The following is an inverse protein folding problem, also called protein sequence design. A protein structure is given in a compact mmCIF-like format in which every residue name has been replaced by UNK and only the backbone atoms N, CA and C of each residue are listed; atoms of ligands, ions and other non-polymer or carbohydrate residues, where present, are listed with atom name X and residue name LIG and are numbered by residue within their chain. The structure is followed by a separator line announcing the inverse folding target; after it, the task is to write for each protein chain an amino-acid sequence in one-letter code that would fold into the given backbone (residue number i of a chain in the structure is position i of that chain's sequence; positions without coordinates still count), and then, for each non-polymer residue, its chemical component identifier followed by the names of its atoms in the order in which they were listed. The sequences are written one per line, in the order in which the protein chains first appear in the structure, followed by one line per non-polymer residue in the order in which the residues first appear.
data_IF_222279953494
#
_entry.id   IF_222279953494
#
_cell.length_a   1.000
_cell.length_b   1.000
_cell.length_c   1.000
_cell.angle_alpha   90.00
_cell.angle_beta   90.00
_cell.angle_gamma   90.00
#
_symmetry.space_group_name_H-M   'P 1'
#
loop_
_entity.id
_entity.type
_entity.pdbx_description
1 polymer ?
2 polymer ?
3 non-polymer ?
4 non-polymer ?
5 non-polymer ?
6 non-polymer ?
7 water ?
#
# COMPACT_ATOMS: atom_id res chain seq x y z
N UNK A 1 7.46 -20.32 12.46
CA UNK A 1 7.32 -20.01 11.00
C UNK A 1 7.09 -21.27 10.19
N UNK A 2 5.90 -21.35 9.58
CA UNK A 2 5.53 -22.54 8.82
C UNK A 2 6.49 -22.78 7.66
N UNK A 3 7.11 -21.71 7.14
CA UNK A 3 7.95 -21.79 5.97
C UNK A 3 9.42 -21.95 6.32
N UNK A 4 9.73 -22.14 7.60
CA UNK A 4 11.12 -22.18 8.02
C UNK A 4 11.95 -23.26 7.34
N UNK A 5 11.32 -24.37 6.94
CA UNK A 5 12.08 -25.47 6.36
C UNK A 5 12.23 -25.36 4.85
N UNK A 6 11.60 -24.37 4.21
CA UNK A 6 11.69 -24.25 2.77
C UNK A 6 12.78 -23.27 2.36
N UNK A 7 13.51 -23.62 1.29
CA UNK A 7 14.57 -22.75 0.80
C UNK A 7 14.00 -21.39 0.40
N UNK A 8 14.78 -20.35 0.69
CA UNK A 8 14.41 -19.02 0.24
C UNK A 8 14.05 -19.01 -1.24
N UNK A 9 14.91 -19.59 -2.09
CA UNK A 9 14.65 -19.52 -3.54
C UNK A 9 13.36 -20.24 -3.92
N UNK A 10 13.09 -21.38 -3.26
CA UNK A 10 11.85 -22.12 -3.47
C UNK A 10 10.62 -21.32 -3.06
N UNK A 11 10.71 -20.61 -1.95
CA UNK A 11 9.62 -19.72 -1.53
C UNK A 11 9.34 -18.65 -2.57
N UNK A 12 10.38 -18.02 -3.11
CA UNK A 12 10.19 -17.00 -4.15
C UNK A 12 9.57 -17.63 -5.40
N UNK A 13 10.11 -18.78 -5.84
CA UNK A 13 9.56 -19.48 -7.00
C UNK A 13 8.07 -19.77 -6.81
N UNK A 14 7.70 -20.28 -5.63
CA UNK A 14 6.31 -20.60 -5.35
C UNK A 14 5.46 -19.35 -5.19
N UNK A 15 6.02 -18.24 -4.71
CA UNK A 15 5.26 -16.99 -4.72
C UNK A 15 4.88 -16.61 -6.15
N UNK A 16 5.81 -16.77 -7.09
CA UNK A 16 5.52 -16.44 -8.49
C UNK A 16 4.48 -17.38 -9.08
N UNK A 17 4.52 -18.67 -8.75
CA UNK A 17 3.49 -19.59 -9.22
C UNK A 17 2.13 -19.24 -8.63
N UNK A 18 2.09 -18.97 -7.32
CA UNK A 18 0.84 -18.58 -6.67
C UNK A 18 0.25 -17.36 -7.34
N UNK A 19 1.08 -16.38 -7.68
CA UNK A 19 0.56 -15.22 -8.41
C UNK A 19 -0.11 -15.66 -9.71
N UNK A 20 0.56 -16.54 -10.46
CA UNK A 20 -0.02 -16.99 -11.72
C UNK A 20 -1.35 -17.71 -11.52
N UNK A 21 -1.51 -18.39 -10.40
CA UNK A 21 -2.71 -19.12 -10.05
C UNK A 21 -3.73 -18.25 -9.32
N UNK A 22 -3.45 -16.97 -9.12
CA UNK A 22 -4.31 -16.05 -8.35
C UNK A 22 -4.60 -16.59 -6.95
N UNK A 23 -3.58 -17.21 -6.34
CA UNK A 23 -3.65 -17.71 -4.98
C UNK A 23 -2.88 -16.77 -4.08
N UNK A 24 -3.49 -15.62 -3.78
CA UNK A 24 -2.73 -14.53 -3.16
C UNK A 24 -2.46 -14.78 -1.67
N UNK A 25 -3.31 -15.54 -0.99
CA UNK A 25 -2.99 -15.89 0.40
C UNK A 25 -1.74 -16.74 0.46
N UNK A 26 -1.65 -17.77 -0.41
CA UNK A 26 -0.42 -18.55 -0.54
C UNK A 26 0.76 -17.64 -0.89
N UNK A 27 0.57 -16.75 -1.86
CA UNK A 27 1.65 -15.88 -2.30
C UNK A 27 2.21 -15.09 -1.14
N UNK A 28 1.31 -14.57 -0.29
CA UNK A 28 1.73 -13.77 0.85
C UNK A 28 2.44 -14.60 1.89
N UNK A 29 1.94 -15.81 2.16
CA UNK A 29 2.60 -16.69 3.10
C UNK A 29 4.00 -17.07 2.62
N UNK A 30 4.17 -17.30 1.31
CA UNK A 30 5.49 -17.62 0.76
C UNK A 30 6.43 -16.43 0.93
N UNK A 31 5.95 -15.22 0.60
CA UNK A 31 6.81 -14.04 0.75
C UNK A 31 7.10 -13.70 2.20
N UNK A 32 6.16 -13.93 3.11
CA UNK A 32 6.47 -13.77 4.52
C UNK A 32 7.60 -14.71 4.92
N UNK A 33 7.53 -15.96 4.46
CA UNK A 33 8.59 -16.90 4.74
C UNK A 33 9.92 -16.45 4.18
N UNK A 34 9.89 -15.86 2.97
CA UNK A 34 11.12 -15.36 2.34
C UNK A 34 11.71 -14.21 3.16
N UNK A 35 10.86 -13.29 3.60
CA UNK A 35 11.34 -12.19 4.43
C UNK A 35 11.99 -12.74 5.70
N UNK A 36 11.37 -13.73 6.32
CA UNK A 36 11.84 -14.23 7.60
C UNK A 36 13.15 -15.00 7.49
N UNK A 37 13.64 -15.30 6.27
CA UNK A 37 15.01 -15.80 6.12
C UNK A 37 16.05 -14.78 6.55
N UNK A 38 15.67 -13.52 6.66
CA UNK A 38 16.54 -12.51 7.23
C UNK A 38 17.37 -11.73 6.23
N UNK A 39 17.41 -12.14 4.96
CA UNK A 39 18.14 -11.38 3.95
C UNK A 39 17.30 -10.24 3.41
N UNK A 40 17.98 -9.20 2.93
CA UNK A 40 17.31 -8.10 2.24
C UNK A 40 16.62 -8.64 0.97
N UNK A 41 15.58 -7.95 0.53
CA UNK A 41 14.82 -8.31 -0.67
C UNK A 41 15.28 -7.51 -1.86
N UNK A 42 15.33 -8.16 -3.01
CA UNK A 42 15.60 -7.46 -4.27
C UNK A 42 14.39 -6.65 -4.71
N UNK A 44 12.52 -7.02 -7.43
CA UNK A 44 11.45 -7.95 -7.82
C UNK A 44 10.78 -8.57 -6.60
N UNK A 45 11.59 -9.00 -5.64
CA UNK A 45 11.04 -9.64 -4.43
C UNK A 45 10.22 -8.66 -3.58
N UNK A 46 10.63 -7.38 -3.48
CA UNK A 46 9.81 -6.41 -2.79
C UNK A 46 8.44 -6.27 -3.45
N UNK A 47 8.43 -6.20 -4.77
CA UNK A 47 7.17 -6.09 -5.47
C UNK A 47 6.32 -7.34 -5.33
N UNK A 48 6.92 -8.54 -5.27
CA UNK A 48 6.13 -9.74 -4.98
C UNK A 48 5.47 -9.64 -3.61
N UNK A 49 6.21 -9.19 -2.61
CA UNK A 49 5.68 -9.01 -1.27
C UNK A 49 4.50 -8.05 -1.29
N UNK A 50 4.68 -6.88 -1.91
CA UNK A 50 3.62 -5.87 -1.92
C UNK A 50 2.37 -6.37 -2.66
N UNK A 51 2.55 -6.95 -3.84
CA UNK A 51 1.41 -7.42 -4.62
C UNK A 51 0.61 -8.45 -3.85
N UNK A 52 1.31 -9.37 -3.17
CA UNK A 52 0.61 -10.44 -2.47
C UNK A 52 -0.27 -9.87 -1.36
N UNK A 53 0.31 -9.06 -0.48
CA UNK A 53 -0.49 -8.56 0.61
C UNK A 53 -1.51 -7.53 0.15
N UNK A 54 -1.23 -6.79 -0.95
CA UNK A 54 -2.22 -5.84 -1.45
C UNK A 54 -3.49 -6.56 -1.89
N UNK A 55 -3.33 -7.71 -2.54
CA UNK A 55 -4.47 -8.48 -2.98
C UNK A 55 -5.22 -9.09 -1.81
N UNK A 56 -4.49 -9.60 -0.83
CA UNK A 56 -5.14 -10.17 0.35
C UNK A 56 -5.95 -9.09 1.08
N UNK A 57 -5.29 -7.97 1.47
CA UNK A 57 -5.97 -6.92 2.22
C UNK A 57 -7.06 -6.28 1.36
N UNK A 58 -6.90 -6.28 0.04
CA UNK A 58 -7.93 -5.69 -0.81
C UNK A 58 -9.25 -6.44 -0.72
N UNK A 59 -9.20 -7.76 -0.78
CA UNK A 59 -10.41 -8.55 -0.57
C UNK A 59 -11.06 -8.29 0.78
N UNK A 60 -10.23 -8.14 1.82
CA UNK A 60 -10.75 -7.87 3.15
C UNK A 60 -11.40 -6.49 3.25
N UNK A 61 -10.75 -5.47 2.68
CA UNK A 61 -11.31 -4.11 2.67
C UNK A 61 -12.65 -4.10 1.93
N UNK A 62 -12.70 -4.74 0.78
CA UNK A 62 -13.95 -4.73 0.02
C UNK A 62 -15.06 -5.41 0.82
N UNK A 63 -14.75 -6.54 1.44
CA UNK A 63 -15.75 -7.24 2.28
C UNK A 63 -16.17 -6.38 3.47
N UNK A 64 -15.20 -5.74 4.14
CA UNK A 64 -15.52 -4.90 5.28
C UNK A 64 -16.48 -3.77 4.88
N UNK A 65 -16.29 -3.16 3.70
CA UNK A 65 -17.14 -2.06 3.29
C UNK A 65 -18.57 -2.55 3.03
N UNK A 66 -18.73 -3.71 2.40
CA UNK A 66 -20.05 -4.29 2.21
C UNK A 66 -20.75 -4.45 3.54
N UNK A 67 -20.05 -5.06 4.51
CA UNK A 67 -20.65 -5.35 5.80
C UNK A 67 -20.92 -4.09 6.60
N UNK A 68 -20.00 -3.12 6.54
CA UNK A 68 -20.20 -1.87 7.25
C UNK A 68 -21.42 -1.14 6.70
N UNK A 69 -21.62 -1.18 5.38
CA UNK A 69 -22.77 -0.53 4.77
C UNK A 69 -24.06 -1.20 5.20
N UNK A 70 -24.07 -2.52 5.25
CA UNK A 70 -25.25 -3.24 5.75
C UNK A 70 -25.49 -2.90 7.21
N UNK A 71 -24.44 -2.88 8.01
CA UNK A 71 -24.58 -2.56 9.43
C UNK A 71 -25.16 -1.18 9.63
N UNK A 72 -24.69 -0.20 8.85
CA UNK A 72 -25.17 1.16 9.01
C UNK A 72 -26.66 1.25 8.66
N UNK A 73 -27.08 0.61 7.57
CA UNK A 73 -28.51 0.57 7.25
C UNK A 73 -29.31 -0.03 8.40
N UNK A 74 -28.85 -1.14 8.97
CA UNK A 74 -29.58 -1.81 10.03
C UNK A 74 -29.68 -0.97 11.31
N UNK A 75 -28.96 0.15 11.39
CA UNK A 75 -29.06 1.05 12.52
C UNK A 75 -29.76 2.36 12.15
N UNK A 76 -30.48 2.38 11.04
CA UNK A 76 -31.23 3.58 10.60
C UNK A 76 -32.57 3.65 11.35
N UNK A 83 -30.61 -7.96 15.53
CA UNK A 83 -29.77 -9.01 16.15
C UNK A 83 -28.31 -8.66 16.05
N UNK A 84 -27.39 -9.34 16.74
CA UNK A 84 -26.01 -8.93 16.70
C UNK A 84 -25.18 -9.47 15.53
N UNK A 85 -25.82 -10.22 14.64
CA UNK A 85 -25.03 -10.99 13.68
C UNK A 85 -24.25 -10.10 12.71
N UNK A 86 -24.86 -9.01 12.23
CA UNK A 86 -24.17 -8.15 11.26
C UNK A 86 -22.94 -7.52 11.88
N UNK A 87 -23.10 -6.93 13.06
CA UNK A 87 -21.97 -6.39 13.81
C UNK A 87 -20.93 -7.46 14.10
N UNK A 88 -21.36 -8.65 14.55
CA UNK A 88 -20.43 -9.71 14.87
C UNK A 88 -19.58 -10.08 13.66
N UNK A 89 -20.21 -10.23 12.49
CA UNK A 89 -19.46 -10.69 11.34
C UNK A 89 -18.61 -9.55 10.75
N UNK A 90 -19.11 -8.31 10.83
CA UNK A 90 -18.25 -7.18 10.45
C UNK A 90 -17.00 -7.13 11.32
N UNK A 91 -17.16 -7.35 12.63
CA UNK A 91 -16.04 -7.43 13.55
C UNK A 91 -15.10 -8.57 13.19
N UNK A 92 -15.63 -9.73 12.80
CA UNK A 92 -14.80 -10.86 12.43
C UNK A 92 -13.87 -10.50 11.27
N UNK A 93 -14.45 -9.95 10.21
CA UNK A 93 -13.67 -9.55 9.05
C UNK A 93 -12.71 -8.43 9.43
N UNK A 94 -13.17 -7.45 10.21
CA UNK A 94 -12.31 -6.36 10.64
C UNK A 94 -11.09 -6.88 11.38
N UNK A 95 -11.28 -7.85 12.27
CA UNK A 95 -10.18 -8.37 13.06
C UNK A 95 -9.17 -9.09 12.16
N UNK A 96 -9.66 -9.83 11.16
CA UNK A 96 -8.77 -10.52 10.22
C UNK A 96 -7.97 -9.50 9.41
N UNK A 97 -8.64 -8.44 8.97
CA UNK A 97 -7.98 -7.33 8.27
C UNK A 97 -6.87 -6.71 9.12
N UNK A 98 -7.19 -6.42 10.38
CA UNK A 98 -6.19 -5.83 11.26
C UNK A 98 -5.05 -6.80 11.49
N UNK A 99 -5.34 -8.10 11.48
CA UNK A 99 -4.26 -9.06 11.64
C UNK A 99 -3.30 -9.05 10.47
N UNK A 100 -3.83 -8.95 9.25
CA UNK A 100 -2.97 -8.90 8.06
C UNK A 100 -2.13 -7.62 8.07
N UNK A 101 -2.75 -6.49 8.38
CA UNK A 101 -1.98 -5.25 8.47
C UNK A 101 -0.89 -5.35 9.54
N UNK A 102 -1.23 -5.89 10.72
CA UNK A 102 -0.22 -6.06 11.77
C UNK A 102 0.91 -6.98 11.31
N UNK A 103 0.58 -8.01 10.53
CA UNK A 103 1.61 -8.91 10.03
C UNK A 103 2.57 -8.17 9.11
N UNK A 104 2.04 -7.40 8.17
CA UNK A 104 2.89 -6.65 7.24
C UNK A 104 3.74 -5.63 8.01
N UNK A 105 3.10 -4.86 8.91
CA UNK A 105 3.87 -3.91 9.71
C UNK A 105 4.97 -4.59 10.52
N UNK A 106 4.70 -5.80 11.01
CA UNK A 106 5.70 -6.52 11.76
C UNK A 106 6.91 -6.90 10.92
N UNK A 107 6.68 -7.27 9.66
CA UNK A 107 7.79 -7.58 8.77
C UNK A 107 8.58 -6.33 8.47
N UNK A 108 7.90 -5.19 8.29
CA UNK A 108 8.62 -3.96 8.01
C UNK A 108 9.45 -3.55 9.20
N UNK A 109 8.92 -3.72 10.42
CA UNK A 109 9.64 -3.35 11.64
C UNK A 109 10.68 -4.37 12.04
N UNK A 110 10.60 -5.61 11.53
CA UNK A 110 11.47 -6.71 11.94
C UNK A 110 11.86 -7.54 10.72
N UNK A 111 12.77 -7.05 9.88
CA UNK A 111 13.59 -5.87 10.10
C UNK A 111 13.86 -5.19 8.77
N UNK A 112 12.84 -5.15 7.91
CA UNK A 112 13.05 -4.69 6.54
C UNK A 112 13.49 -3.24 6.51
N UNK A 113 12.81 -2.37 7.26
CA UNK A 113 13.09 -0.95 7.15
C UNK A 113 14.50 -0.64 7.67
N UNK A 114 14.85 -1.16 8.85
CA UNK A 114 16.11 -0.75 9.43
C UNK A 114 17.31 -1.21 8.62
N UNK A 115 17.19 -2.24 7.79
CA UNK A 115 18.30 -2.66 6.93
C UNK A 115 18.27 -2.04 5.53
N UNK A 116 17.26 -1.23 5.21
CA UNK A 116 17.08 -0.64 3.89
C UNK A 116 17.77 0.73 3.85
N UNK A 117 18.87 0.79 3.12
CA UNK A 117 19.67 2.00 3.00
C UNK A 117 19.55 2.68 1.65
N UNK A 118 19.27 1.93 0.62
CA UNK A 118 19.08 2.53 -0.68
C UNK A 118 17.71 3.21 -0.74
N UNK A 119 17.65 4.34 -1.46
CA UNK A 119 16.39 5.06 -1.57
C UNK A 119 15.26 4.20 -2.10
N UNK A 120 15.53 3.40 -3.15
CA UNK A 120 14.45 2.63 -3.77
C UNK A 120 13.88 1.60 -2.81
N UNK A 121 14.69 1.05 -1.91
CA UNK A 121 14.14 0.10 -0.97
C UNK A 121 13.52 0.80 0.23
N UNK A 122 14.19 1.81 0.76
CA UNK A 122 13.69 2.44 1.98
C UNK A 122 12.39 3.18 1.72
N UNK A 123 12.30 3.91 0.61
CA UNK A 123 11.05 4.58 0.26
C UNK A 123 9.95 3.56 0.02
N UNK A 124 10.27 2.45 -0.65
CA UNK A 124 9.26 1.42 -0.90
C UNK A 124 8.67 0.90 0.40
N UNK A 125 9.53 0.59 1.39
CA UNK A 125 9.04 0.03 2.65
C UNK A 125 8.31 1.06 3.49
N UNK A 126 8.79 2.32 3.50
CA UNK A 126 8.10 3.33 4.28
C UNK A 126 6.74 3.63 3.68
N UNK A 127 6.66 3.65 2.35
CA UNK A 127 5.35 3.76 1.70
C UNK A 127 4.41 2.65 2.14
N UNK A 128 4.89 1.39 2.14
CA UNK A 128 4.06 0.29 2.61
C UNK A 128 3.62 0.49 4.05
N UNK A 129 4.53 0.98 4.90
CA UNK A 129 4.16 1.22 6.29
C UNK A 129 3.02 2.24 6.38
N UNK A 130 3.10 3.34 5.60
CA UNK A 130 1.98 4.27 5.54
C UNK A 130 0.70 3.64 5.02
N UNK A 131 0.80 2.82 3.96
CA UNK A 131 -0.39 2.17 3.40
C UNK A 131 -1.08 1.29 4.42
N UNK A 132 -0.33 0.45 5.15
CA UNK A 132 -1.00 -0.50 6.04
C UNK A 132 -1.50 0.18 7.30
N UNK A 133 -0.86 1.27 7.75
CA UNK A 133 -1.49 2.09 8.79
C UNK A 133 -2.75 2.78 8.24
N UNK A 134 -2.73 3.19 6.97
CA UNK A 134 -3.92 3.77 6.36
C UNK A 134 -5.08 2.76 6.32
N UNK A 135 -4.81 1.50 5.99
CA UNK A 135 -5.88 0.51 5.98
C UNK A 135 -6.39 0.27 7.40
N UNK A 136 -5.50 0.31 8.39
CA UNK A 136 -5.99 0.26 9.77
C UNK A 136 -6.85 1.48 10.08
N UNK A 137 -6.45 2.64 9.58
CA UNK A 137 -7.21 3.87 9.85
C UNK A 137 -8.62 3.76 9.26
N UNK A 138 -8.76 3.12 8.11
CA UNK A 138 -10.07 3.06 7.46
C UNK A 138 -11.12 2.37 8.34
N UNK A 139 -10.71 1.54 9.28
CA UNK A 139 -11.63 0.78 10.13
C UNK A 139 -11.54 1.21 11.59
N UNK A 140 -10.69 2.18 11.90
CA UNK A 140 -10.47 2.62 13.30
C UNK A 140 -11.54 3.60 13.73
N UNK A 141 -11.96 3.43 14.99
CA UNK A 141 -13.03 4.19 15.69
C UNK A 141 -12.76 4.35 17.20
N UNK A 144 -7.44 5.19 19.63
CA UNK A 144 -6.11 5.12 18.96
C UNK A 144 -6.23 5.52 17.48
N UNK A 145 -7.41 5.81 17.02
CA UNK A 145 -7.75 6.31 15.66
C UNK A 145 -6.79 7.43 15.25
N UNK A 146 -6.54 8.37 16.16
CA UNK A 146 -5.65 9.51 15.90
C UNK A 146 -4.21 9.05 15.85
N UNK A 147 -3.79 8.16 16.71
CA UNK A 147 -2.40 7.73 16.69
C UNK A 147 -2.13 6.87 15.47
N UNK A 148 -3.12 6.10 15.01
CA UNK A 148 -2.94 5.31 13.80
C UNK A 148 -2.75 6.23 12.59
N UNK A 149 -3.58 7.27 12.50
CA UNK A 149 -3.47 8.24 11.42
C UNK A 149 -2.11 8.92 11.46
N UNK A 150 -1.62 9.25 12.65
CA UNK A 150 -0.33 9.93 12.71
C UNK A 150 0.80 8.98 12.37
N UNK A 151 0.68 7.68 12.70
CA UNK A 151 1.67 6.70 12.25
C UNK A 151 1.72 6.63 10.73
N UNK A 152 0.55 6.59 10.07
CA UNK A 152 0.54 6.63 8.60
C UNK A 152 1.23 7.90 8.09
N UNK A 153 0.82 9.07 8.61
CA UNK A 153 1.37 10.34 8.16
C UNK A 153 2.89 10.36 8.30
N UNK A 154 3.39 9.90 9.45
CA UNK A 154 4.82 9.91 9.73
C UNK A 154 5.60 9.06 8.75
N UNK A 155 5.10 7.85 8.46
CA UNK A 155 5.77 6.96 7.50
C UNK A 155 5.76 7.56 6.12
N UNK A 156 4.59 8.03 5.66
CA UNK A 156 4.50 8.69 4.37
C UNK A 156 5.42 9.89 4.30
N UNK A 157 5.49 10.68 5.37
CA UNK A 157 6.28 11.91 5.31
C UNK A 157 7.78 11.59 5.21
N UNK A 158 8.25 10.58 5.95
CA UNK A 158 9.66 10.21 5.87
C UNK A 158 9.99 9.71 4.48
N UNK A 159 9.07 8.94 3.89
CA UNK A 159 9.29 8.44 2.53
C UNK A 159 9.32 9.58 1.54
N UNK A 160 8.41 10.55 1.69
CA UNK A 160 8.38 11.71 0.80
C UNK A 160 9.70 12.47 0.89
N UNK A 161 10.16 12.73 2.11
CA UNK A 161 11.39 13.50 2.29
C UNK A 161 12.56 12.81 1.59
N UNK A 162 12.70 11.49 1.76
CA UNK A 162 13.79 10.76 1.10
C UNK A 162 13.61 10.81 -0.41
N UNK A 163 12.37 10.58 -0.88
CA UNK A 163 12.15 10.50 -2.33
C UNK A 163 12.46 11.83 -3.00
N UNK A 164 12.16 12.95 -2.34
CA UNK A 164 12.44 14.24 -2.95
C UNK A 164 13.92 14.51 -3.03
N UNK A 165 14.70 13.99 -2.09
CA UNK A 165 16.15 14.21 -2.10
C UNK A 165 16.88 13.26 -3.03
N UNK A 166 16.39 12.03 -3.18
CA UNK A 166 17.16 10.94 -3.77
C UNK A 166 16.64 10.40 -5.10
N UNK A 167 15.43 10.75 -5.50
CA UNK A 167 14.84 10.20 -6.71
C UNK A 167 14.35 11.32 -7.63
N UNK A 168 14.36 11.09 -8.93
CA UNK A 168 13.81 12.06 -9.86
C UNK A 168 12.31 12.10 -9.74
N UNK A 169 11.67 13.18 -10.19
CA UNK A 169 10.22 13.28 -10.02
C UNK A 169 9.42 12.33 -10.84
N UNK A 170 10.02 11.64 -11.82
CA UNK A 170 9.29 10.61 -12.57
C UNK A 170 9.45 9.23 -11.98
N UNK A 171 10.25 9.06 -10.95
CA UNK A 171 10.48 7.73 -10.42
C UNK A 171 9.15 7.08 -10.03
N UNK A 172 8.82 5.89 -10.53
CA UNK A 172 7.50 5.30 -10.25
C UNK A 172 7.23 5.05 -8.78
N UNK A 173 8.26 4.73 -7.98
CA UNK A 173 8.05 4.58 -6.54
C UNK A 173 7.63 5.91 -5.94
N UNK A 174 8.37 6.97 -6.28
CA UNK A 174 8.05 8.31 -5.79
C UNK A 174 6.64 8.71 -6.22
N UNK A 175 6.27 8.42 -7.46
CA UNK A 175 4.93 8.78 -7.95
C UNK A 175 3.83 8.00 -7.24
N UNK A 176 4.03 6.69 -7.02
CA UNK A 176 3.01 5.91 -6.30
C UNK A 176 2.87 6.32 -4.85
N UNK A 177 3.99 6.68 -4.23
CA UNK A 177 3.97 7.23 -2.88
C UNK A 177 3.15 8.51 -2.84
N UNK A 178 3.41 9.42 -3.76
CA UNK A 178 2.69 10.69 -3.73
C UNK A 178 1.20 10.48 -3.99
N UNK A 179 0.86 9.60 -4.92
CA UNK A 179 -0.53 9.23 -5.15
C UNK A 179 -1.20 8.79 -3.86
N UNK A 180 -0.61 7.81 -3.18
CA UNK A 180 -1.21 7.25 -1.98
C UNK A 180 -1.27 8.26 -0.84
N UNK A 181 -0.21 9.07 -0.67
CA UNK A 181 -0.23 10.09 0.36
C UNK A 181 -1.31 11.12 0.06
N UNK A 182 -1.54 11.41 -1.22
CA UNK A 182 -2.61 12.33 -1.60
C UNK A 182 -3.96 11.78 -1.15
N UNK A 183 -4.18 10.50 -1.37
CA UNK A 183 -5.45 9.89 -0.96
C UNK A 183 -5.57 9.83 0.56
N UNK A 184 -4.48 9.55 1.24
CA UNK A 184 -4.45 9.68 2.70
C UNK A 184 -4.96 11.06 3.11
N UNK A 185 -4.38 12.12 2.52
CA UNK A 185 -4.81 13.46 2.86
C UNK A 185 -6.30 13.65 2.62
N UNK A 186 -6.79 13.18 1.47
CA UNK A 186 -8.16 13.51 1.06
C UNK A 186 -9.17 12.83 1.98
N UNK A 187 -8.95 11.54 2.23
CA UNK A 187 -9.90 10.58 2.78
C UNK A 187 -9.70 10.30 4.26
N UNK A 188 -8.47 10.36 4.75
CA UNK A 188 -8.15 9.93 6.10
C UNK A 188 -7.91 11.11 7.02
N UNK A 189 -7.08 12.06 6.57
CA UNK A 189 -6.73 13.25 7.31
C UNK A 189 -7.74 14.38 7.13
N UNK A 190 -8.75 14.20 6.28
CA UNK A 190 -9.75 15.25 6.02
C UNK A 190 -9.08 16.56 5.57
N UNK A 191 -8.09 16.44 4.69
CA UNK A 191 -7.33 17.57 4.15
C UNK A 191 -7.43 17.55 2.63
N UNK A 192 -8.61 17.78 2.07
CA UNK A 192 -8.73 17.70 0.62
C UNK A 192 -7.86 18.72 -0.11
N UNK A 193 -7.64 19.88 0.46
CA UNK A 193 -6.83 20.86 -0.26
C UNK A 193 -5.38 20.41 -0.34
N UNK A 194 -4.86 19.83 0.74
CA UNK A 194 -3.53 19.25 0.69
C UNK A 194 -3.45 18.15 -0.35
N UNK A 195 -4.47 17.28 -0.40
CA UNK A 195 -4.48 16.19 -1.37
C UNK A 195 -4.39 16.70 -2.80
N UNK A 196 -5.21 17.70 -3.12
CA UNK A 196 -5.24 18.28 -4.47
C UNK A 196 -3.91 18.94 -4.80
N UNK A 197 -3.36 19.71 -3.87
CA UNK A 197 -2.09 20.38 -4.10
C UNK A 197 -0.98 19.37 -4.37
N UNK A 198 -0.90 18.32 -3.55
CA UNK A 198 0.13 17.32 -3.74
C UNK A 198 -0.02 16.64 -5.09
N UNK A 199 -1.25 16.28 -5.46
CA UNK A 199 -1.46 15.58 -6.73
C UNK A 199 -1.06 16.45 -7.90
N UNK A 200 -1.41 17.75 -7.85
CA UNK A 200 -1.09 18.66 -8.95
C UNK A 200 0.41 18.88 -9.07
N UNK A 201 1.08 19.23 -7.97
CA UNK A 201 2.53 19.41 -7.99
C UNK A 201 3.25 18.15 -8.44
N UNK A 202 2.82 16.99 -7.96
CA UNK A 202 3.47 15.75 -8.34
C UNK A 202 3.33 15.54 -9.85
N UNK A 203 2.14 15.78 -10.38
CA UNK A 203 1.90 15.54 -11.81
C UNK A 203 2.74 16.49 -12.66
N UNK A 204 2.72 17.77 -12.32
CA UNK A 204 3.43 18.75 -13.13
C UNK A 204 4.95 18.56 -13.05
N UNK A 205 5.49 18.22 -11.89
CA UNK A 205 6.95 18.02 -11.84
C UNK A 205 7.36 16.74 -12.56
N UNK A 206 6.51 15.70 -12.57
CA UNK A 206 6.82 14.55 -13.40
C UNK A 206 6.73 14.89 -14.89
N UNK A 207 5.69 15.62 -15.28
CA UNK A 207 5.52 16.02 -16.68
C UNK A 207 6.79 16.66 -17.22
N UNK A 208 7.40 17.54 -16.44
CA UNK A 208 8.56 18.29 -16.89
C UNK A 208 9.85 17.47 -16.88
N UNK A 209 9.82 16.24 -16.37
CA UNK A 209 10.98 15.36 -16.34
C UNK A 209 10.85 14.19 -17.31
N UNK A 210 9.70 14.06 -18.00
CA UNK A 210 9.49 12.93 -18.89
C UNK A 210 10.47 12.95 -20.05
N UNK A 211 10.94 14.13 -20.45
CA UNK A 211 11.87 14.23 -21.59
C UNK A 211 13.19 13.47 -21.36
N UNK A 212 13.54 13.16 -20.10
CA UNK A 212 14.78 12.48 -19.78
C UNK A 212 14.71 10.97 -19.95
N UNK A 213 13.52 10.42 -20.18
CA UNK A 213 13.24 9.00 -20.04
C UNK A 213 13.27 8.24 -21.35
N UNK A 214 13.61 6.96 -21.24
CA UNK A 214 13.40 6.00 -22.31
C UNK A 214 11.91 5.74 -22.52
N UNK A 215 11.60 5.12 -23.66
CA UNK A 215 10.23 4.74 -23.96
C UNK A 215 9.65 3.83 -22.86
N UNK A 216 10.44 2.89 -22.36
CA UNK A 216 9.91 2.00 -21.33
C UNK A 216 9.67 2.74 -20.02
N UNK A 217 10.61 3.59 -19.60
CA UNK A 217 10.44 4.36 -18.38
C UNK A 217 9.26 5.33 -18.50
N UNK A 218 9.12 5.96 -19.67
CA UNK A 218 7.99 6.85 -19.96
C UNK A 218 6.67 6.15 -19.70
N UNK A 219 6.53 4.92 -20.19
CA UNK A 219 5.28 4.19 -20.00
C UNK A 219 5.02 3.92 -18.51
N UNK A 220 6.06 3.54 -17.75
CA UNK A 220 5.90 3.28 -16.33
C UNK A 220 5.44 4.52 -15.59
N UNK A 221 6.06 5.68 -15.89
CA UNK A 221 5.74 6.92 -15.18
C UNK A 221 4.36 7.46 -15.56
N UNK A 222 4.05 7.48 -16.86
CA UNK A 222 2.78 8.05 -17.28
C UNK A 222 1.61 7.20 -16.78
N UNK A 223 1.80 5.89 -16.60
CA UNK A 223 0.76 5.06 -16.00
C UNK A 223 0.32 5.60 -14.65
N UNK A 224 1.28 5.94 -13.78
CA UNK A 224 0.89 6.42 -12.46
C UNK A 224 0.40 7.85 -12.52
N UNK A 225 1.00 8.65 -13.40
CA UNK A 225 0.52 10.01 -13.57
C UNK A 225 -0.96 10.03 -13.93
N UNK A 226 -1.41 9.05 -14.71
CA UNK A 226 -2.81 8.97 -15.07
C UNK A 226 -3.69 8.74 -13.84
N UNK A 227 -3.20 7.98 -12.85
CA UNK A 227 -3.96 7.81 -11.62
C UNK A 227 -4.10 9.11 -10.86
N UNK A 228 -3.02 9.93 -10.79
CA UNK A 228 -3.12 11.26 -10.21
C UNK A 228 -4.16 12.09 -10.93
N UNK A 229 -4.16 12.06 -12.26
CA UNK A 229 -5.15 12.81 -13.03
C UNK A 229 -6.55 12.31 -12.74
N UNK A 230 -6.74 10.99 -12.68
CA UNK A 230 -8.06 10.44 -12.42
C UNK A 230 -8.62 11.00 -11.13
N UNK A 231 -7.81 10.97 -10.07
CA UNK A 231 -8.24 11.51 -8.78
C UNK A 231 -8.54 13.01 -8.88
N UNK A 232 -7.63 13.77 -9.49
CA UNK A 232 -7.86 15.21 -9.59
C UNK A 232 -9.18 15.52 -10.29
N UNK A 233 -9.56 14.69 -11.27
CA UNK A 233 -10.82 14.90 -12.00
C UNK A 233 -12.03 14.75 -11.07
N UNK A 234 -11.95 13.83 -10.12
CA UNK A 234 -13.05 13.64 -9.18
C UNK A 234 -13.03 14.68 -8.08
N UNK A 235 -11.86 15.24 -7.79
CA UNK A 235 -11.67 16.12 -6.65
C UNK A 235 -11.88 17.59 -6.98
N UNK A 236 -11.76 17.96 -8.25
CA UNK A 236 -11.92 19.35 -8.66
C UNK A 236 -13.00 19.48 -9.73
N UNK B 1 -18.45 2.52 -1.00
CA UNK B 1 -17.80 3.84 -0.99
C UNK B 1 -17.15 4.10 -2.32
N UNK B 2 -17.12 5.37 -2.74
CA UNK B 2 -16.26 5.75 -3.83
C UNK B 2 -14.81 5.61 -3.37
N UNK B 3 -14.06 4.72 -4.02
CA UNK B 3 -12.65 4.52 -3.73
C UNK B 3 -11.82 5.25 -4.77
N UNK B 4 -10.92 6.12 -4.30
CA UNK B 4 -10.03 6.83 -5.22
C UNK B 4 -8.89 5.91 -5.65
N UNK B 5 -8.17 6.32 -6.71
CA UNK B 5 -7.05 5.53 -7.21
C UNK B 5 -5.86 5.54 -6.27
N UNK B 7 -1.98 3.16 -5.54
CA UNK B 7 -0.97 2.45 -6.29
C UNK B 7 -1.23 0.94 -6.28
N UNK B 8 -1.00 0.29 -7.41
CA UNK B 8 -0.88 -1.15 -7.43
C UNK B 8 -2.23 -1.83 -7.62
N UNK B 9 -2.28 -3.15 -7.38
CA UNK B 9 -3.50 -3.90 -7.66
C UNK B 9 -4.73 -3.32 -6.99
N UNK B 10 -5.74 -3.04 -7.78
CA UNK B 10 -7.04 -2.54 -7.30
C UNK B 10 -7.81 -3.81 -6.99
N UNK B 11 -7.41 -4.45 -5.90
CA UNK B 11 -7.87 -5.75 -5.36
C UNK B 11 -9.11 -5.62 -4.47
N UNK B 12 -9.53 -4.40 -4.18
CA UNK B 12 -10.77 -4.12 -3.44
C UNK B 12 -11.77 -3.59 -4.46
#
# INVERSE_FOLDING_TARGET
GAMGSMERASLIQKAKLAEQAERYEDMAAFMKGAVEKGEELSXEERNLLSVAYKNVVGGQRAAWRVLSSIEQKSNEEGSEEKGPEVREYREKVETELQGVCDTVLGLLDSHLIKEAGDAESRVFYLKMKGDYYRYLAEVATGDDKKRIIDSARSAYQEAMDISKKEMPPTNPIRLGLALNFSVFHYEIANSPEEAISLAKTTFDEAMADLHTLSEDSYKDSTLIMQLLRDNLTLWTADNAGEEGGEAPQEPQS
KLMFKXEGPDSD
#
